data_IF_401275194038
#
_entry.id   IF_401275194038
#
_cell.length_a   1.000
_cell.length_b   1.000
_cell.length_c   1.000
_cell.angle_alpha   90.00
_cell.angle_beta   90.00
_cell.angle_gamma   90.00
#
_symmetry.space_group_name_H-M   'P 1'
#
loop_
_entity.id
_entity.type
_entity.pdbx_description
1 polymer ?
#
# COMPACT_ATOMS: atom_id res chain seq x y z
N UNK A 1 11.26 -13.13 19.73
CA UNK A 1 9.90 -12.38 18.86
C UNK A 1 9.42 -12.86 17.84
N UNK A 2 10.69 -13.53 17.16
CA UNK A 2 10.50 -13.77 15.63
C UNK A 2 8.95 -14.43 15.29
N UNK A 3 8.78 -15.68 15.69
CA UNK A 3 8.04 -16.55 15.24
C UNK A 3 6.30 -15.22 15.35
N UNK A 4 5.79 -15.35 16.43
CA UNK A 4 5.06 -14.54 17.01
C UNK A 4 5.10 -13.07 16.03
N UNK A 5 6.08 -12.12 15.63
CA UNK A 5 5.70 -11.07 15.24
C UNK A 5 5.63 -11.56 13.39
N UNK A 6 5.98 -12.65 12.89
CA UNK A 6 5.77 -13.19 12.00
C UNK A 6 4.47 -13.79 11.31
N UNK A 7 3.87 -14.29 12.48
CA UNK A 7 2.54 -15.14 13.23
C UNK A 7 1.55 -13.79 12.99
N UNK A 8 1.86 -12.50 13.39
CA UNK A 8 0.96 -11.72 13.16
C UNK A 8 1.00 -11.09 11.74
N UNK A 9 1.73 -10.95 11.34
CA UNK A 9 2.40 -10.45 10.20
C UNK A 9 1.22 -11.32 9.31
N UNK A 10 1.41 -12.42 9.34
CA UNK A 10 0.57 -13.71 8.20
C UNK A 10 -0.67 -13.26 8.98
N UNK A 11 -1.30 -13.38 9.91
CA UNK A 11 -2.70 -13.42 10.01
C UNK A 11 -3.30 -12.02 9.96
N UNK A 12 -2.49 -10.59 9.76
CA UNK A 12 -3.17 -9.62 9.18
C UNK A 12 -3.48 -9.68 7.76
N UNK A 13 -2.36 -10.61 6.99
CA UNK A 13 -2.60 -10.66 5.75
C UNK A 13 -4.30 -11.61 5.57
N UNK A 14 -4.06 -12.69 6.02
CA UNK A 14 -4.73 -13.76 5.78
C UNK A 14 -6.56 -13.07 6.14
N UNK A 15 -7.03 -12.17 7.13
CA UNK A 15 -7.75 -11.09 7.58
C UNK A 15 -8.10 -9.98 6.41
N UNK A 16 -7.49 -10.24 5.41
CA UNK A 16 -7.42 -8.89 4.34
C UNK A 16 -7.15 -7.31 4.97
N UNK A 17 -6.55 -6.87 6.32
CA UNK A 17 -5.96 -5.99 6.77
C UNK A 17 -4.36 -5.95 6.77
N UNK A 18 -3.62 -6.16 5.77
CA UNK A 18 -2.08 -6.24 5.12
C UNK A 18 -1.44 -4.86 6.12
N UNK A 19 -0.30 -5.05 6.80
CA UNK A 19 0.62 -3.77 7.02
C UNK A 19 1.66 -4.13 6.12
N UNK A 20 2.66 -3.07 6.16
CA UNK A 20 3.87 -3.88 5.04
C UNK A 20 5.08 -4.14 5.77
N UNK A 21 5.85 -4.91 6.10
CA UNK A 21 7.12 -5.64 6.67
C UNK A 21 7.99 -4.47 7.21
N UNK A 22 8.08 -2.87 6.64
CA UNK A 22 8.46 -1.75 7.13
C UNK A 22 7.50 -1.44 8.69
N UNK A 23 6.47 -1.49 8.63
CA UNK A 23 5.20 -1.21 9.66
C UNK A 23 5.82 -2.38 10.92
N UNK A 24 5.43 -3.36 10.49
CA UNK A 24 5.49 -4.67 11.44
C UNK A 24 7.54 -3.94 11.80
N UNK A 25 8.29 -4.00 10.92
CA UNK A 25 9.57 -4.10 11.77
C UNK A 25 9.91 -3.17 12.48
N UNK A 26 8.93 -1.74 12.20
CA UNK A 26 9.14 -0.32 13.03
C UNK A 26 8.87 -0.33 14.45
N UNK A 27 7.76 -1.43 15.10
CA UNK A 27 7.29 -1.65 16.26
C UNK A 27 7.72 -3.22 16.78
N UNK A 28 8.88 -3.52 16.37
CA UNK A 28 9.18 -5.08 16.72
C UNK A 28 10.93 -4.83 16.85
N UNK A 29 11.37 -6.01 17.73
CA UNK A 29 12.65 -5.70 18.57
C UNK A 29 13.24 -7.01 16.99
N UNK A 30 12.64 -7.23 16.41
CA UNK A 30 13.11 -8.33 15.08
C UNK A 30 13.74 -7.56 13.97
N UNK A 31 14.80 -7.48 13.57
CA UNK A 31 15.26 -7.37 12.20
C UNK A 31 14.62 -7.56 11.22
N UNK A 32 14.09 -6.77 9.95
CA UNK A 32 13.29 -6.92 8.96
C UNK A 32 13.50 -8.32 8.18
N UNK A 33 14.39 -8.57 7.72
CA UNK A 33 15.50 -9.57 6.88
C UNK A 33 15.59 -11.22 8.20
N UNK A 34 14.98 -10.68 9.34
CA UNK A 34 14.80 -11.83 10.50
C UNK A 34 13.44 -12.30 10.00
N UNK A 35 12.67 -11.33 10.02
CA UNK A 35 10.98 -11.56 10.17
C UNK A 35 10.71 -12.13 8.79
N UNK A 36 11.49 -11.61 7.48
CA UNK A 36 10.71 -11.85 6.45
C UNK A 36 10.91 -13.47 6.25
N UNK A 37 12.80 -14.00 6.56
CA UNK A 37 12.97 -15.51 6.82
C UNK A 37 12.17 -15.91 7.54
N UNK A 38 11.67 -15.69 8.53
CA UNK A 38 11.00 -16.61 10.12
C UNK A 38 8.96 -16.70 8.98
N UNK A 39 9.11 -15.17 8.25
CA UNK A 39 7.18 -15.75 8.06
C UNK A 39 7.61 -16.41 6.53
N UNK A 40 8.42 -16.80 5.43
CA UNK A 40 8.60 -17.82 4.68
C UNK A 40 8.19 -18.90 5.11
N UNK A 41 9.11 -19.08 6.35
CA UNK A 41 9.33 -20.35 7.32
C UNK A 41 7.88 -20.81 8.01
N UNK A 42 7.28 -20.09 8.68
CA UNK A 42 5.72 -19.99 8.88
C UNK A 42 4.81 -20.79 7.71
N UNK A 43 4.40 -19.78 7.02
CA UNK A 43 4.07 -20.17 5.92
C UNK A 43 4.18 -21.16 5.29
N UNK A 44 5.23 -22.16 5.08
CA UNK A 44 5.26 -23.40 4.64
C UNK A 44 5.30 -24.09 5.44
N UNK A 45 5.49 -24.23 6.77
CA UNK A 45 5.40 -25.35 7.92
C UNK A 45 4.19 -25.17 8.08
N UNK A 46 2.88 -24.30 8.03
CA UNK A 46 1.65 -24.54 8.18
C UNK A 46 0.93 -24.20 7.30
N UNK A 47 1.81 -24.52 5.75
CA UNK A 47 0.82 -24.77 4.69
C UNK A 47 -0.16 -23.74 4.29
N UNK A 48 0.17 -22.15 4.52
CA UNK A 48 -1.16 -21.00 4.67
C UNK A 48 -1.04 -21.00 3.13
N UNK A 49 -2.23 -20.60 2.62
CA UNK A 49 -2.39 -20.02 1.38
C UNK A 49 -2.38 -17.93 1.31
N UNK A 50 -1.53 -17.88 1.73
CA UNK A 50 -1.32 -16.31 1.83
C UNK A 50 -1.11 -15.49 0.44
N UNK A 51 -2.17 -15.16 0.06
CA UNK A 51 -2.16 -14.40 -1.60
C UNK A 51 -1.45 -12.97 -1.59
N UNK A 52 -0.75 -12.55 -2.67
CA UNK A 52 -0.37 -11.21 -2.52
C UNK A 52 -1.60 -10.37 -2.24
N UNK A 53 -0.69 -8.66 -1.64
CA UNK A 53 -1.31 -8.50 -0.74
C UNK A 53 -2.06 -7.20 -2.32
N UNK A 54 -3.77 -6.58 -1.52
CA UNK A 54 -4.23 -6.45 -2.63
C UNK A 54 -3.75 -4.64 -2.38
N UNK A 55 -3.61 -4.15 -3.42
CA UNK A 55 -3.28 -2.33 -2.97
C UNK A 55 -4.38 -1.46 -2.32
N UNK A 56 -5.64 -2.11 -3.01
CA UNK A 56 -6.57 -1.37 -2.11
C UNK A 56 -7.02 -1.74 -0.61
N UNK A 57 -6.53 -2.64 -0.22
CA UNK A 57 -6.59 -2.93 0.67
C UNK A 57 -5.68 -2.07 1.76
N UNK A 58 -4.83 -1.25 1.56
CA UNK A 58 -4.43 -0.20 1.99
C UNK A 58 -4.88 1.06 2.00
N UNK A 59 -5.79 1.14 1.08
CA UNK A 59 -6.43 2.87 0.64
C UNK A 59 -7.29 3.11 2.13
N UNK A 60 -7.96 2.37 2.75
CA UNK A 60 -8.96 2.95 3.56
C UNK A 60 -8.71 3.87 4.71
N UNK A 61 -6.71 3.03 4.92
CA UNK A 61 -5.89 3.47 6.17
C UNK A 61 -5.49 4.54 5.40
N UNK A 62 -4.76 4.59 4.51
CA UNK A 62 -4.01 5.52 4.21
C UNK A 62 -5.04 6.99 4.07
N UNK A 63 -6.06 7.14 3.19
CA UNK A 63 -7.34 7.99 3.52
C UNK A 63 -7.43 8.43 4.71
N UNK A 64 -7.54 7.26 6.15
CA UNK A 64 -8.09 7.45 7.49
C UNK A 64 -6.72 7.99 7.99
N UNK A 65 -5.64 7.93 8.07
CA UNK A 65 -4.57 8.85 8.87
C UNK A 65 -4.43 9.97 7.81
N UNK A 66 -4.54 10.26 6.88
CA UNK A 66 -4.70 11.58 6.12
C UNK A 66 -5.73 12.45 6.23
N UNK A 67 -6.39 11.92 7.22
CA UNK A 67 -8.05 12.53 6.91
C UNK A 67 -8.84 13.26 6.47
N UNK A 68 -8.43 12.49 4.82
CA UNK A 68 -9.13 12.84 3.42
C UNK A 68 -10.77 11.86 3.76
N UNK A 69 -11.63 12.69 2.82
CA UNK A 69 -12.94 12.30 2.86
C UNK A 69 -13.32 11.27 2.05
N UNK A 70 -14.06 10.29 2.24
CA UNK A 70 -14.68 9.33 1.65
C UNK A 70 -14.28 9.57 -0.27
N UNK A 71 -14.78 10.27 -0.70
CA UNK A 71 -14.84 10.89 -1.98
C UNK A 71 -13.12 10.53 -2.46
N UNK A 72 -12.28 11.09 -1.80
CA UNK A 72 -10.74 10.82 -1.94
C UNK A 72 -10.57 8.90 -1.93
N UNK A 73 -11.05 8.05 -1.10
CA UNK A 73 -10.86 6.66 -0.52
C UNK A 73 -11.65 6.46 -1.93
N UNK A 74 -12.80 6.53 -2.46
CA UNK A 74 -13.29 6.20 -3.94
C UNK A 74 -12.72 6.59 -5.31
N UNK A 75 -12.29 7.90 -5.29
CA UNK A 75 -11.17 8.17 -5.99
C UNK A 75 -9.86 7.16 -6.27
N UNK A 76 -9.45 7.13 -5.11
CA UNK A 76 -8.11 6.09 -5.31
C UNK A 76 -8.57 4.47 -5.87
N UNK A 77 -9.78 4.25 -5.51
CA UNK A 77 -10.03 2.90 -5.83
C UNK A 77 -9.81 2.63 -7.46
N UNK A 78 -11.28 3.83 -7.75
CA UNK A 78 -11.23 3.75 -9.52
C UNK A 78 -9.80 4.20 -10.35
N UNK A 79 -8.87 4.61 -9.70
CA UNK A 79 -7.16 4.66 -9.88
C UNK A 79 -6.26 3.55 -10.36
N UNK A 80 -6.83 2.80 -8.98
CA UNK A 80 -6.39 1.10 -8.98
C UNK A 80 -6.79 0.60 -9.89
N UNK A 81 -8.20 0.59 -10.04
CA UNK A 81 -8.70 -0.44 -10.98
C UNK A 81 -8.56 0.19 -12.03
N UNK A 82 -8.75 0.94 -12.51
CA UNK A 82 -8.23 1.33 -14.38
C UNK A 82 -6.23 1.13 -14.49
N UNK A 83 -5.97 1.05 -13.68
CA UNK A 83 -4.33 0.63 -13.21
C UNK A 83 -4.26 -0.74 -13.58
N UNK A 84 -4.98 -1.62 -13.13
CA UNK A 84 -5.17 -3.11 -13.39
C UNK A 84 -5.64 -3.26 -14.98
N UNK A 85 -6.66 -2.72 -14.81
CA UNK A 85 -7.46 -3.21 -16.48
C UNK A 85 -6.34 -2.73 -17.83
N UNK A 86 -5.21 -1.43 -17.37
CA UNK A 86 -4.47 -1.22 -18.21
C UNK A 86 -2.74 -1.83 -17.88
N UNK A 87 -3.04 -2.93 -16.93
CA UNK A 87 -1.75 -3.84 -17.03
C UNK A 87 -0.87 -3.50 -16.25
N UNK A 88 -0.75 -1.75 -15.78
CA UNK A 88 0.25 -1.19 -15.24
C UNK A 88 0.57 -1.30 -13.58
N UNK A 89 -0.11 -2.19 -13.44
CA UNK A 89 0.20 -2.34 -11.78
C UNK A 89 1.42 -3.76 -11.71
N UNK A 90 1.38 -4.35 -12.96
CA UNK A 90 2.69 -5.28 -12.94
C UNK A 90 3.96 -5.07 -12.18
N UNK A 91 4.39 -6.19 -11.31
CA UNK A 91 5.97 -6.01 -10.50
C UNK A 91 6.40 -4.56 -9.85
N UNK A 92 5.29 -3.88 -9.17
CA UNK A 92 4.94 -3.05 -8.64
C UNK A 92 4.83 -3.16 -7.11
N UNK A 93 4.98 -2.94 -5.86
CA UNK A 93 4.61 -2.77 -4.70
C UNK A 93 3.49 -2.87 -4.94
N UNK A 94 2.55 -3.71 -3.95
CA UNK A 94 1.24 -2.94 -3.71
C UNK A 94 0.94 -1.70 -2.92
N UNK A 95 1.93 -1.75 -1.97
CA UNK A 95 2.06 -0.55 -0.52
C UNK A 95 2.32 1.12 -1.52
N UNK A 96 3.30 0.90 -2.69
CA UNK A 96 3.48 1.86 -3.87
C UNK A 96 2.49 2.76 -4.69
N UNK A 97 1.73 1.07 -5.07
CA UNK A 97 0.83 1.77 -5.72
C UNK A 97 -0.94 2.33 -5.10
N UNK A 98 -1.02 1.68 -3.64
CA UNK A 98 -2.16 2.51 -2.86
C UNK A 98 -1.58 3.88 -2.76
N UNK A 99 -0.53 4.11 -1.91
CA UNK A 99 0.31 5.23 -1.76
C UNK A 99 -0.10 6.52 -2.58
N UNK A 100 0.63 5.71 -3.87
CA UNK A 100 0.12 6.77 -5.33
C UNK A 100 -0.98 6.76 -5.64
N UNK A 101 -2.14 6.25 -5.59
CA UNK A 101 -3.24 6.18 -6.01
C UNK A 101 -3.95 7.55 -4.52
N UNK A 102 -4.08 7.23 -3.54
CA UNK A 102 -3.76 8.15 -2.22
C UNK A 102 -3.69 9.62 -3.13
N UNK A 103 -2.13 9.64 -2.98
CA UNK A 103 -2.16 11.21 -3.41
C UNK A 103 -2.34 11.57 -4.65
N UNK A 104 -2.96 10.71 -5.70
CA UNK A 104 -3.21 11.11 -7.32
C UNK A 104 -4.75 11.62 -7.22
N UNK A 105 -5.99 10.73 -6.07
CA UNK A 105 -7.05 10.85 -5.94
C UNK A 105 -7.31 12.05 -5.03
N UNK A 106 -6.23 12.63 -4.29
CA UNK A 106 -6.16 13.83 -3.45
C UNK A 106 -5.93 15.08 -4.49
N UNK A 107 -5.38 14.82 -4.87
CA UNK A 107 -5.14 16.18 -6.02
C UNK A 107 -6.43 15.94 -7.02
N UNK A 108 -7.08 14.91 -7.63
CA UNK A 108 -7.93 15.30 -8.48
C UNK A 108 -9.56 15.56 -7.64
N UNK A 109 -9.19 15.07 -6.50
CA UNK A 109 -10.33 15.45 -5.12
C UNK A 109 -10.56 17.02 -4.98
N UNK A 110 -9.15 17.88 -5.51
CA UNK A 110 -9.28 18.47 -4.95
C UNK A 110 -8.19 19.34 -3.01
N UNK A 111 -7.96 18.26 -2.47
CA UNK A 111 -6.96 18.02 -1.04
C UNK A 111 -6.28 18.36 -1.48
N UNK A 112 -5.93 18.80 -0.39
CA UNK A 112 -4.15 19.23 0.05
C UNK A 112 -3.74 18.75 0.91
N UNK A 113 -2.78 17.72 0.07
CA UNK A 113 -2.31 16.42 0.59
C UNK A 113 -0.35 16.48 0.35
N UNK A 114 -0.02 16.14 0.31
CA UNK A 114 2.08 16.02 -0.13
C UNK A 114 2.13 15.36 -0.30
N UNK A 115 3.12 15.16 -0.62
CA UNK A 115 4.05 13.37 -0.98
C UNK A 115 4.73 13.11 0.25
N UNK A 116 5.33 13.78 1.23
CA UNK A 116 5.73 13.81 2.17
C UNK A 116 4.87 12.70 3.29
N UNK A 117 3.74 13.52 3.73
CA UNK A 117 2.84 13.68 4.51
C UNK A 117 2.01 11.91 3.68
N UNK A 118 1.92 11.83 2.62
CA UNK A 118 1.83 10.32 1.85
C UNK A 118 3.16 8.76 2.57
N UNK A 119 4.11 9.31 2.13
CA UNK A 119 5.39 9.13 2.36
C UNK A 119 5.43 8.52 3.83
N UNK A 120 4.85 9.61 4.93
CA UNK A 120 5.10 9.11 6.30
C UNK A 120 3.75 7.77 6.68
N UNK A 121 2.73 8.03 6.11
CA UNK A 121 1.89 7.20 6.38
C UNK A 121 2.03 6.07 5.70
N UNK A 122 2.62 5.93 4.91
CA UNK A 122 2.38 4.38 3.80
C UNK A 122 4.18 4.10 4.04
N UNK A 123 5.33 4.91 5.07
CA UNK A 123 6.79 4.73 5.24
C UNK A 123 6.85 3.83 4.04
N UNK A 124 7.18 5.02 3.04
CA UNK A 124 7.56 4.79 1.47
C UNK A 124 8.78 5.94 0.99
N UNK A 125 9.33 5.96 -0.03
CA UNK A 125 10.01 6.99 -0.38
C UNK A 125 9.08 8.09 -1.21
N UNK A 126 9.40 9.60 -0.97
CA UNK A 126 8.36 10.13 -1.70
C UNK A 126 8.34 9.94 -3.62
N UNK A 127 9.91 9.72 -3.61
CA UNK A 127 10.35 9.00 -5.40
C UNK A 127 9.10 8.31 -5.48
N UNK A 128 8.78 7.02 -4.98
CA UNK A 128 8.55 6.06 -5.24
C UNK A 128 6.76 6.43 -5.89
N UNK A 129 6.47 7.10 -4.89
CA UNK A 129 4.89 7.96 -4.76
C UNK A 129 4.97 8.55 -6.11
N UNK A 130 5.56 9.64 -6.46
CA UNK A 130 5.97 10.55 -7.64
C UNK A 130 5.78 9.68 -8.95
N UNK A 131 6.34 8.72 -9.12
CA UNK A 131 7.04 8.06 -10.55
C UNK A 131 5.74 7.08 -10.28
N UNK A 132 4.87 6.87 -9.55
CA UNK A 132 3.69 6.02 -9.42
C UNK A 132 2.29 6.66 -9.86
N UNK A 133 2.24 7.73 -9.22
CA UNK A 133 1.08 8.39 -8.92
C UNK A 133 0.53 8.81 -11.11
N UNK A 134 2.20 9.23 -11.45
CA UNK A 134 2.16 9.64 -12.79
C UNK A 134 1.28 8.57 -13.88
N UNK A 135 1.92 7.69 -13.39
CA UNK A 135 1.66 6.23 -14.10
C UNK A 135 0.16 6.05 -13.99
N UNK A 136 -0.38 6.12 -12.90
CA UNK A 136 -1.95 5.70 -12.48
C UNK A 136 -3.07 7.12 -13.41
N UNK A 137 -2.08 7.77 -13.12
CA UNK A 137 -3.52 9.03 -13.94
C UNK A 137 -3.36 9.03 -15.61
N UNK A 138 -2.07 8.67 -15.86
CA UNK A 138 -1.84 8.13 -17.36
C UNK A 138 -2.42 7.06 -17.53
N UNK A 139 -3.19 6.04 -16.66
CA UNK A 139 -3.68 5.15 -17.10
C UNK A 139 -5.39 4.86 -17.07
N UNK A 140 -5.70 6.35 -16.31
CA UNK A 140 -7.19 6.69 -16.05
C UNK A 140 -7.43 6.85 -16.88
N UNK A 141 -7.12 7.67 -17.83
CA UNK A 141 -7.75 9.02 -19.12
C UNK A 141 -7.94 10.28 -18.21
N UNK A 142 -7.14 10.43 -17.08
CA UNK A 142 -7.88 11.32 -16.63
C UNK A 142 -6.60 12.63 -16.75
N UNK A 143 -6.76 13.65 -17.03
CA UNK A 143 -5.26 14.58 -17.48
C UNK A 143 -4.54 14.95 -15.82
N UNK A 144 -3.41 14.57 -16.31
CA UNK A 144 -2.41 14.95 -15.16
C UNK A 144 -3.12 16.58 -14.82
N UNK A 145 -3.12 16.90 -13.78
CA UNK A 145 -2.69 18.29 -12.73
C UNK A 145 -1.64 18.63 -13.14
N UNK A 146 -1.24 20.27 -13.42
CA UNK A 146 -0.20 20.86 -14.13
C UNK A 146 0.16 21.11 -12.66
#
# INVERSE_FOLDING_TARGET
EGVATAALYAAARQAGTPRSLDEISAVSRVEKMELTRTYRYVIRELGLEVQPADPESYVPRFVSDLDLPDETERMARELLESARQEGVHSGKSPVGLAAAGVYAAALLTNEKVTQNEVSEVANISEVTIRNRYKELLEASDTATPA
#
